data_IF_960868201533
#
_entry.id   IF_960868201533
#
_cell.length_a   1.000
_cell.length_b   1.000
_cell.length_c   1.000
_cell.angle_alpha   90.00
_cell.angle_beta   90.00
_cell.angle_gamma   90.00
#
_symmetry.space_group_name_H-M   'P 1'
#
loop_
_entity.id
_entity.type
_entity.pdbx_description
1 polymer ?
#
# COMPACT_ATOMS: atom_id res chain seq x y z
N UNK A 1 -77.89 4.43 9.98
CA UNK A 1 -76.18 5.39 9.50
C UNK A 1 -75.54 6.07 10.57
N UNK A 2 -74.07 5.96 10.78
CA UNK A 2 -73.32 6.57 11.57
C UNK A 2 -73.33 6.31 13.05
N UNK A 3 -72.42 5.37 13.54
CA UNK A 3 -72.34 5.15 15.34
C UNK A 3 -71.38 5.89 15.50
N UNK A 4 -71.47 6.62 16.63
CA UNK A 4 -70.32 7.20 17.25
C UNK A 4 -68.64 6.96 17.40
N UNK A 5 -67.96 7.66 17.12
CA UNK A 5 -66.18 6.88 18.00
C UNK A 5 -65.62 8.24 18.85
N UNK A 6 -65.27 7.74 20.40
CA UNK A 6 -65.07 8.94 20.73
C UNK A 6 -63.57 8.89 20.97
N UNK A 7 -62.66 9.48 21.06
CA UNK A 7 -61.53 9.91 21.58
C UNK A 7 -60.46 9.04 22.17
N UNK A 8 -59.22 9.18 22.15
CA UNK A 8 -57.76 8.79 23.09
C UNK A 8 -57.59 7.60 23.36
N UNK A 9 -56.35 6.98 22.38
CA UNK A 9 -55.44 6.98 23.49
C UNK A 9 -54.24 7.12 22.46
N UNK A 10 -52.81 7.68 23.54
CA UNK A 10 -51.51 7.42 23.00
C UNK A 10 -50.46 6.10 23.51
N UNK A 11 -49.69 6.47 23.11
CA UNK A 11 -48.71 5.31 23.57
C UNK A 11 -48.11 3.77 22.92
N UNK A 12 -47.08 3.69 21.92
CA UNK A 12 -46.30 2.47 22.08
C UNK A 12 -46.46 1.23 21.27
N UNK A 13 -45.79 1.09 20.85
CA UNK A 13 -45.00 -0.19 21.04
C UNK A 13 -43.92 -0.34 19.34
N UNK A 14 -42.85 -0.31 19.61
CA UNK A 14 -41.80 -0.77 18.69
C UNK A 14 -41.54 -2.30 18.12
N UNK A 15 -41.85 -2.41 17.13
CA UNK A 15 -41.69 -3.98 16.61
C UNK A 15 -40.46 -3.60 16.06
N UNK A 16 -39.37 -4.47 16.63
CA UNK A 16 -39.35 -5.56 16.78
C UNK A 16 -38.72 -6.24 15.69
N UNK A 17 -37.62 -6.01 14.83
CA UNK A 17 -37.12 -6.71 13.70
C UNK A 17 -36.22 -7.42 14.38
N UNK A 18 -36.17 -8.76 14.38
CA UNK A 18 -36.21 -10.00 14.89
C UNK A 18 -35.13 -10.51 13.29
N UNK A 19 -33.69 -9.83 13.40
CA UNK A 19 -32.69 -10.85 13.05
C UNK A 19 -32.41 -12.18 13.39
N UNK A 20 -32.96 -12.84 12.27
CA UNK A 20 -32.81 -14.71 12.02
C UNK A 20 -30.97 -14.48 12.28
N UNK A 21 -30.73 -14.81 13.57
CA UNK A 21 -28.85 -15.48 14.06
C UNK A 21 -28.78 -16.28 12.46
N UNK A 22 -28.04 -16.36 11.73
CA UNK A 22 -27.88 -17.28 11.26
C UNK A 22 -26.19 -17.87 11.78
N UNK A 23 -25.92 -18.71 12.15
CA UNK A 23 -24.66 -18.94 12.31
C UNK A 23 -23.80 -19.21 11.62
N UNK A 24 -22.71 -18.23 10.96
CA UNK A 24 -21.37 -18.33 10.13
C UNK A 24 -20.67 -18.27 11.02
N UNK A 25 -19.51 -18.95 11.25
CA UNK A 25 -18.32 -19.38 12.03
C UNK A 25 -17.23 -17.97 11.95
N UNK A 26 -16.92 -17.87 13.45
CA UNK A 26 -16.24 -16.84 13.84
C UNK A 26 -14.98 -16.36 12.54
N UNK A 27 -15.12 -15.02 12.82
CA UNK A 27 -14.04 -14.12 12.44
C UNK A 27 -14.59 -12.64 11.88
N UNK A 28 -15.76 -12.39 11.54
CA UNK A 28 -16.21 -11.08 10.74
C UNK A 28 -15.99 -9.57 12.24
N UNK A 29 -15.02 -8.83 11.61
CA UNK A 29 -14.38 -7.62 12.42
C UNK A 29 -16.27 -6.65 12.30
N UNK A 30 -17.14 -6.84 12.85
CA UNK A 30 -17.83 -6.09 12.76
C UNK A 30 -18.37 -5.28 14.66
N UNK A 31 -18.41 -4.43 14.14
CA UNK A 31 -18.40 -3.52 15.08
C UNK A 31 -20.03 -3.80 16.24
N UNK A 32 -19.78 -3.71 17.61
CA UNK A 32 -20.48 -3.80 18.70
C UNK A 32 -21.06 -2.28 19.15
N UNK A 33 -22.57 -2.18 18.41
CA UNK A 33 -23.67 -0.70 18.61
C UNK A 33 -23.24 0.02 20.42
N UNK A 34 -22.48 -0.82 20.58
CA UNK A 34 -22.04 -0.38 22.47
C UNK A 34 -20.85 0.42 22.22
N UNK A 35 -20.01 0.08 21.48
CA UNK A 35 -18.51 0.86 21.49
C UNK A 35 -18.26 1.95 21.50
N UNK A 36 -17.69 2.76 22.12
CA UNK A 36 -17.05 3.85 22.30
C UNK A 36 -15.70 4.46 21.01
N UNK A 37 -16.07 5.15 20.65
CA UNK A 37 -15.07 5.50 19.33
C UNK A 37 -14.53 6.92 19.65
N UNK A 38 -13.05 7.28 19.27
CA UNK A 38 -12.82 8.17 19.45
C UNK A 38 -12.92 9.00 18.14
N UNK A 39 -12.76 8.52 17.28
CA UNK A 39 -13.26 8.88 15.47
C UNK A 39 -14.43 8.15 14.92
N UNK A 40 -15.28 8.47 14.08
CA UNK A 40 -16.13 7.89 13.31
C UNK A 40 -15.70 8.77 11.74
N UNK A 41 -15.26 7.68 11.04
CA UNK A 41 -15.03 8.21 9.59
C UNK A 41 -16.15 7.30 8.72
N UNK A 42 -16.59 8.13 7.70
CA UNK A 42 -18.49 8.02 7.08
C UNK A 42 -17.80 8.57 5.80
N UNK A 43 -17.87 7.70 4.53
CA UNK A 43 -17.32 7.70 3.12
C UNK A 43 -18.22 6.75 2.38
N UNK A 44 -18.36 7.37 1.01
CA UNK A 44 -18.45 7.18 -0.21
C UNK A 44 -18.07 7.47 -1.65
N UNK A 45 -18.31 6.53 -2.77
CA UNK A 45 -17.68 6.78 -3.86
C UNK A 45 -18.30 8.50 -4.33
N UNK A 46 -19.45 8.91 -3.63
CA UNK A 46 -19.87 10.13 -4.31
C UNK A 46 -19.21 11.23 -3.13
N UNK A 47 -18.50 10.91 -2.18
CA UNK A 47 -17.93 11.83 -1.63
C UNK A 47 -16.72 11.35 -0.38
N UNK A 48 -15.34 12.29 -0.86
CA UNK A 48 -14.34 12.33 0.23
C UNK A 48 -14.85 12.80 1.19
N UNK A 49 -14.18 12.18 2.37
CA UNK A 49 -14.38 12.60 3.97
C UNK A 49 -12.77 12.55 4.70
N UNK A 50 -13.05 13.86 5.09
CA UNK A 50 -11.51 14.01 6.04
C UNK A 50 -12.11 14.15 7.22
N UNK A 51 -11.57 13.33 8.56
CA UNK A 51 -11.43 13.81 9.78
C UNK A 51 -10.18 14.44 9.93
N UNK A 52 -10.51 15.20 11.07
CA UNK A 52 -8.99 16.10 11.52
C UNK A 52 -9.08 15.77 13.13
N UNK A 53 -8.53 14.47 13.95
CA UNK A 53 -8.78 14.54 15.28
C UNK A 53 -7.30 14.96 15.35
N UNK A 54 -7.55 16.42 16.08
CA UNK A 54 -6.49 17.30 16.65
C UNK A 54 -6.13 16.61 18.37
N UNK A 55 -4.83 16.19 18.66
CA UNK A 55 -4.80 15.53 19.52
C UNK A 55 -3.41 16.41 19.87
N UNK A 56 -4.11 17.36 20.92
CA UNK A 56 -3.33 18.26 21.45
C UNK A 56 -2.38 17.61 23.18
N UNK A 57 -1.40 17.94 23.21
CA UNK A 57 -0.62 17.65 24.05
C UNK A 57 0.10 15.77 24.36
N UNK A 58 0.57 15.83 23.48
CA UNK A 58 2.16 14.57 22.93
C UNK A 58 3.47 14.89 24.25
N UNK A 59 3.41 14.59 25.52
CA UNK A 59 4.47 14.44 26.01
C UNK A 59 5.12 13.08 25.61
N UNK A 60 6.32 13.37 24.82
CA UNK A 60 7.16 12.27 24.96
C UNK A 60 7.26 11.27 26.05
N UNK A 61 6.80 10.06 26.48
CA UNK A 61 6.40 9.42 27.47
C UNK A 61 5.66 8.68 27.31
N UNK A 62 6.54 7.41 26.81
CA UNK A 62 6.45 5.91 27.45
C UNK A 62 4.86 4.87 26.84
N UNK A 63 4.41 5.71 26.08
CA UNK A 63 2.90 5.03 25.74
C UNK A 63 2.24 5.07 24.30
N UNK A 64 2.27 4.63 23.72
CA UNK A 64 1.85 4.23 22.26
C UNK A 64 0.28 5.02 22.35
N UNK A 65 0.16 5.88 21.99
CA UNK A 65 -1.67 5.83 21.90
C UNK A 65 -2.32 5.30 20.69
N UNK A 66 -3.46 4.86 20.69
CA UNK A 66 -4.36 4.49 19.71
C UNK A 66 -4.92 5.63 19.84
N UNK A 67 -6.08 5.77 18.60
CA UNK A 67 -6.93 6.29 18.04
C UNK A 67 -7.84 5.17 17.87
N UNK A 68 -8.93 4.75 18.49
CA UNK A 68 -10.20 3.70 18.28
C UNK A 68 -11.11 4.69 17.31
N UNK A 69 -10.85 3.78 16.22
CA UNK A 69 -11.77 4.48 14.68
C UNK A 69 -12.77 3.31 14.71
N UNK A 70 -13.97 3.80 14.24
CA UNK A 70 -14.90 3.52 13.53
C UNK A 70 -14.95 3.66 12.24
N UNK A 71 -14.94 3.08 11.10
CA UNK A 71 -14.58 3.41 9.66
C UNK A 71 -15.93 2.31 9.24
N UNK A 72 -16.73 3.58 8.71
CA UNK A 72 -18.18 3.34 7.39
C UNK A 72 -17.68 3.48 6.23
N UNK A 73 -17.90 2.40 5.11
CA UNK A 73 -17.91 2.98 4.04
C UNK A 73 -18.35 2.26 3.14
N UNK A 74 -19.27 2.75 2.11
CA UNK A 74 -20.30 2.51 1.08
C UNK A 74 -20.18 3.13 -0.19
N UNK A 75 -20.63 1.88 -0.99
CA UNK A 75 -20.54 2.28 -2.22
C UNK A 75 -21.84 2.09 -2.71
N UNK A 76 -22.02 2.85 -3.99
CA UNK A 76 -23.52 3.37 -4.42
C UNK A 76 -24.00 2.35 -5.77
N UNK A 77 -22.93 1.61 -6.57
CA UNK A 77 -22.87 0.44 -7.25
C UNK A 77 -22.31 -0.40 -7.70
N UNK A 78 -21.28 -0.47 -6.61
CA UNK A 78 -20.11 -1.99 -6.55
C UNK A 78 -20.63 -2.61 -4.78
N UNK A 79 -20.11 -3.98 -5.16
CA UNK A 79 -19.99 -4.53 -4.26
C UNK A 79 -18.30 -4.24 -3.60
N UNK A 80 -18.26 -4.08 -2.22
CA UNK A 80 -16.74 -3.73 -2.01
C UNK A 80 -16.40 -5.14 -1.47
N UNK A 81 -14.95 -5.40 -2.03
CA UNK A 81 -14.50 -6.60 -2.16
C UNK A 81 -13.35 -6.23 -1.14
N UNK A 82 -12.50 -5.37 -1.10
CA UNK A 82 -11.14 -5.36 -0.44
C UNK A 82 -11.34 -3.74 0.23
N UNK A 83 -10.88 -3.38 1.59
CA UNK A 83 -10.60 -2.10 1.73
C UNK A 83 -8.86 -1.59 2.44
N UNK A 84 -8.28 -0.73 1.77
CA UNK A 84 -7.24 -0.28 1.50
C UNK A 84 -6.60 0.24 2.54
N UNK A 85 -5.55 0.54 3.84
CA UNK A 85 -5.00 1.50 3.95
C UNK A 85 -3.39 1.63 3.75
N UNK A 86 -3.39 3.04 3.98
CA UNK A 86 -2.09 3.56 3.99
C UNK A 86 -2.33 4.33 5.58
N UNK A 87 -0.91 3.99 5.28
CA UNK A 87 0.11 5.04 7.02
C UNK A 87 0.74 6.19 6.19
N UNK A 88 0.89 7.54 7.03
CA UNK A 88 1.75 8.29 6.46
C UNK A 88 2.52 9.05 7.49
N UNK A 89 3.82 8.59 8.40
CA UNK A 89 4.23 9.46 9.47
C UNK A 89 5.21 10.42 9.11
N UNK A 90 4.75 11.33 9.82
CA UNK A 90 5.57 12.70 9.36
C UNK A 90 5.65 13.23 8.07
N UNK A 91 4.99 12.01 7.12
CA UNK A 91 5.44 12.98 5.79
C UNK A 91 6.60 12.42 4.90
N UNK A 92 6.71 10.86 5.76
CA UNK A 92 7.92 9.83 4.98
C UNK A 92 7.22 9.07 4.15
N UNK A 93 5.78 9.39 3.20
CA UNK A 93 5.26 8.86 2.21
C UNK A 93 4.71 7.82 2.82
N UNK A 94 3.29 7.37 1.67
CA UNK A 94 2.42 6.24 2.31
C UNK A 94 3.04 5.09 1.93
N UNK A 95 2.74 4.38 3.39
CA UNK A 95 3.20 3.09 3.69
C UNK A 95 1.76 1.88 3.90
N UNK A 96 1.67 0.84 3.43
CA UNK A 96 0.67 -0.46 3.55
C UNK A 96 0.33 0.01 4.90
N UNK A 97 -0.73 -0.09 5.70
CA UNK A 97 -1.01 -0.13 7.38
C UNK A 97 -0.95 -1.94 7.98
N UNK A 98 -0.39 -1.79 8.91
CA UNK A 98 -0.07 -3.31 8.85
C UNK A 98 -1.86 -4.03 10.18
N UNK A 99 -2.28 -4.18 8.93
CA UNK A 99 -3.78 -4.37 10.07
C UNK A 99 -3.73 -5.88 11.53
N UNK A 100 -2.96 -6.64 10.64
CA UNK A 100 -2.53 -7.62 12.14
C UNK A 100 -2.34 -7.35 12.90
N UNK A 101 -0.91 -6.08 13.05
CA UNK A 101 -0.63 -6.18 14.24
C UNK A 101 -1.40 -5.15 15.35
N UNK A 102 -2.25 -4.00 14.42
CA UNK A 102 -3.53 -3.44 14.93
C UNK A 102 -4.92 -4.05 14.84
N UNK A 103 -4.84 -5.29 15.45
CA UNK A 103 -6.63 -6.00 15.62
C UNK A 103 -7.21 -6.73 14.65
N UNK A 104 -6.80 -6.74 13.70
CA UNK A 104 -7.18 -8.13 12.53
C UNK A 104 -6.74 -9.29 12.82
N UNK A 105 -7.59 -10.01 12.33
CA UNK A 105 -7.20 -11.33 12.12
C UNK A 105 -6.86 -11.93 11.06
N UNK A 106 -5.88 -12.89 10.85
CA UNK A 106 -5.30 -13.89 9.41
C UNK A 106 -6.53 -13.69 8.35
N UNK A 107 -7.73 -14.05 9.15
CA UNK A 107 -8.68 -14.06 8.03
C UNK A 107 -9.63 -13.07 8.10
N UNK A 108 -9.74 -11.46 8.17
CA UNK A 108 -10.01 -10.93 8.16
C UNK A 108 -8.83 -10.36 7.15
N UNK A 109 -7.95 -10.77 6.82
CA UNK A 109 -6.94 -10.06 6.06
C UNK A 109 -6.17 -10.91 4.89
N UNK A 110 -6.62 -10.43 3.31
CA UNK A 110 -5.63 -10.92 2.35
C UNK A 110 -4.13 -10.98 2.24
N UNK A 111 -3.55 -11.88 1.56
CA UNK A 111 -2.12 -11.63 1.71
C UNK A 111 -1.44 -10.52 1.15
N UNK A 112 -1.71 -9.42 0.17
CA UNK A 112 -1.29 -8.39 -0.32
C UNK A 112 -1.45 -7.61 1.06
N UNK A 113 -2.07 -7.82 1.76
CA UNK A 113 -2.21 -6.93 3.31
C UNK A 113 -3.83 -6.42 3.92
N UNK A 114 -4.56 -6.17 2.31
CA UNK A 114 -6.01 -5.79 2.56
C UNK A 114 -6.93 -6.34 3.15
N UNK A 115 -7.93 -5.69 3.57
CA UNK A 115 -8.89 -6.23 4.53
C UNK A 115 -9.80 -7.45 3.19
N UNK A 116 -10.50 -8.30 3.53
CA UNK A 116 -11.19 -9.18 3.36
C UNK A 116 -12.08 -8.75 3.60
N UNK A 117 -13.18 -7.99 2.36
CA UNK A 117 -14.36 -7.91 2.46
C UNK A 117 -15.69 -8.78 1.45
N UNK A 118 -14.80 -9.26 0.81
CA UNK A 118 -15.85 -10.37 -0.44
C UNK A 118 -16.50 -11.49 0.27
N UNK A 119 -16.25 -11.43 1.51
CA UNK A 119 -17.07 -12.47 2.31
C UNK A 119 -18.63 -11.57 2.49
N UNK A 120 -18.24 -10.45 3.00
CA UNK A 120 -19.80 -9.55 3.05
C UNK A 120 -20.68 -9.33 2.01
N UNK A 121 -20.14 -9.23 0.44
CA UNK A 121 -20.51 -9.54 -0.35
C UNK A 121 -21.64 -7.71 -0.17
N UNK A 122 -21.33 -7.27 0.56
CA UNK A 122 -21.79 -5.80 0.98
C UNK A 122 -21.68 -5.02 -0.27
N UNK A 123 -22.73 -3.77 0.23
CA UNK A 123 -22.37 -2.11 -0.67
C UNK A 123 -21.61 -1.42 0.29
N UNK A 124 -21.91 -1.96 1.60
CA UNK A 124 -21.39 -1.19 3.02
C UNK A 124 -20.65 -2.23 3.81
N UNK A 125 -19.28 -1.53 4.60
CA UNK A 125 -18.90 -2.35 5.35
C UNK A 125 -18.78 -1.13 6.67
N UNK A 126 -17.73 -2.21 7.72
CA UNK A 126 -18.52 -1.29 8.83
C UNK A 126 -17.31 -1.81 9.78
N UNK A 127 -16.18 -0.97 10.28
CA UNK A 127 -14.67 -1.71 10.89
C UNK A 127 -14.39 -0.55 11.92
N UNK A 128 -13.65 -1.53 13.12
CA UNK A 128 -13.51 -0.98 14.00
C UNK A 128 -11.50 -1.03 14.12
N UNK A 129 -11.14 -0.26 13.78
CA UNK A 129 -9.52 -0.45 13.81
C UNK A 129 -8.44 0.75 14.80
N UNK A 130 -8.01 -0.24 15.41
CA UNK A 130 -6.69 0.57 16.43
C UNK A 130 -5.59 1.74 15.71
N UNK A 131 -5.75 2.44 15.74
CA UNK A 131 -5.20 3.73 14.79
C UNK A 131 -4.02 4.13 15.76
N UNK A 132 -2.15 3.49 15.72
CA UNK A 132 -1.14 4.16 16.89
C UNK A 132 -0.96 5.43 16.37
N UNK A 133 -0.19 5.97 17.28
CA UNK A 133 0.52 7.31 16.98
C UNK A 133 2.05 6.79 17.06
N UNK A 134 2.40 6.58 16.29
CA UNK A 134 4.11 6.18 16.47
C UNK A 134 5.03 6.95 17.11
N UNK A 135 5.79 6.28 17.66
CA UNK A 135 6.84 7.58 18.53
C UNK A 135 7.71 7.80 17.17
N UNK A 136 7.94 7.55 16.27
CA UNK A 136 8.65 8.18 15.35
C UNK A 136 8.42 9.43 14.71
N UNK A 137 7.53 10.28 15.28
CA UNK A 137 6.53 11.40 14.66
C UNK A 137 7.23 12.30 15.92
N UNK A 138 7.95 12.00 16.67
CA UNK A 138 8.28 13.19 17.86
C UNK A 138 7.89 13.81 18.55
N UNK A 139 7.77 15.48 18.45
CA UNK A 139 7.00 16.50 19.26
C UNK A 139 6.31 17.46 18.21
N UNK A 140 6.47 17.24 17.07
CA UNK A 140 5.45 17.84 15.69
C UNK A 140 5.60 17.19 14.65
N UNK A 141 4.40 17.07 14.09
CA UNK A 141 4.25 16.48 12.40
C UNK A 141 2.67 15.79 12.37
N UNK A 142 2.55 15.03 11.46
CA UNK A 142 1.06 14.51 11.24
C UNK A 142 1.32 12.69 11.40
N UNK A 143 0.38 12.19 11.66
CA UNK A 143 0.12 11.08 11.13
C UNK A 143 -1.41 10.96 10.05
N UNK A 144 -1.18 10.27 9.13
CA UNK A 144 -1.95 10.58 8.07
C UNK A 144 -2.80 9.07 7.62
N UNK A 145 -3.60 8.68 8.05
CA UNK A 145 -3.87 7.34 7.30
C UNK A 145 -5.44 7.44 6.48
N UNK A 146 -4.93 6.95 5.05
CA UNK A 146 -5.92 6.46 4.28
C UNK A 146 -6.57 5.46 4.10
N UNK A 147 -7.73 5.50 3.81
CA UNK A 147 -8.87 4.35 3.44
C UNK A 147 -9.49 4.41 2.38
N UNK A 148 -9.36 3.37 1.37
CA UNK A 148 -10.51 3.32 0.96
C UNK A 148 -11.07 1.54 0.09
N UNK A 149 -11.97 1.38 -0.37
CA UNK A 149 -12.26 0.38 -1.32
C UNK A 149 -12.39 0.21 -2.51
N UNK A 150 -12.30 -1.10 -2.81
CA UNK A 150 -12.11 -1.93 -4.60
C UNK A 150 -13.50 -3.05 -4.33
N UNK A 151 -13.54 -3.06 -5.87
CA UNK A 151 -14.59 -3.85 -6.55
C UNK A 151 -13.94 -5.27 -6.30
N UNK A 152 -12.50 -4.99 -6.62
CA UNK A 152 -11.41 -5.98 -6.83
C UNK A 152 -10.32 -6.08 -6.48
N UNK A 153 -9.04 -6.74 -6.99
CA UNK A 153 -7.66 -6.08 -6.49
C UNK A 153 -7.02 -5.02 -6.74
N UNK A 154 -6.96 -3.95 -5.95
CA UNK A 154 -6.40 -2.51 -6.00
C UNK A 154 -4.76 -2.35 -5.66
N UNK A 155 -4.73 -1.32 -5.37
CA UNK A 155 -2.79 -0.95 -5.65
C UNK A 155 -2.75 0.38 -4.47
N UNK A 156 -1.66 -0.25 -3.61
CA UNK A 156 -2.05 0.83 -2.26
C UNK A 156 -1.15 1.96 -2.70
N UNK A 157 -0.61 2.07 -3.84
CA UNK A 157 -0.26 3.49 -4.39
C UNK A 157 -0.78 4.23 -5.52
N UNK A 158 -2.59 3.54 -5.88
CA UNK A 158 -3.09 4.40 -6.60
C UNK A 158 -4.63 3.73 -6.12
N UNK A 159 -5.15 4.50 -5.02
CA UNK A 159 -6.40 4.23 -4.99
C UNK A 159 -7.74 4.17 -5.95
N UNK A 160 -7.30 5.05 -7.34
CA UNK A 160 -8.66 4.11 -8.18
C UNK A 160 -8.40 3.20 -8.82
N UNK A 161 -7.70 2.29 -8.73
CA UNK A 161 -7.32 0.93 -9.01
C UNK A 161 -8.52 0.22 -8.53
N UNK A 162 -9.43 -0.24 -9.17
CA UNK A 162 -10.66 -0.84 -9.19
C UNK A 162 -11.63 -0.27 -8.13
N UNK A 163 -11.74 0.95 -7.89
CA UNK A 163 -11.99 1.99 -6.81
C UNK A 163 -13.80 1.47 -6.80
N UNK A 164 -14.16 1.03 -5.45
CA UNK A 164 -15.44 0.71 -5.55
C UNK A 164 -15.90 2.29 -4.02
N UNK A 165 -15.25 3.06 -3.61
CA UNK A 165 -15.49 3.93 -2.54
C UNK A 165 -14.07 4.65 -2.72
N UNK A 166 -14.60 6.25 -3.04
CA UNK A 166 -13.89 7.31 -2.59
C UNK A 166 -12.38 6.91 -1.31
N UNK A 167 -11.68 8.11 -1.44
CA UNK A 167 -10.64 8.28 -0.47
C UNK A 167 -11.23 8.66 0.81
N UNK A 168 -11.12 8.26 2.09
CA UNK A 168 -11.66 8.55 3.13
C UNK A 168 -10.30 9.36 3.99
N UNK A 169 -9.87 9.73 4.75
CA UNK A 169 -9.09 9.86 5.53
C UNK A 169 -8.79 10.17 6.84
N UNK A 170 -7.72 10.19 8.40
CA UNK A 170 -7.72 10.50 9.25
C UNK A 170 -6.69 11.24 9.47
N UNK A 171 -6.51 12.07 9.66
CA UNK A 171 -5.38 13.11 10.35
C UNK A 171 -4.99 13.36 11.43
N UNK A 172 -4.00 12.63 12.04
CA UNK A 172 -3.87 12.65 14.11
C UNK A 172 -2.35 13.82 13.33
N UNK A 173 -2.83 14.97 14.19
CA UNK A 173 -2.10 15.99 14.20
C UNK A 173 -1.30 15.83 15.29
N UNK A 174 0.21 16.00 15.83
CA UNK A 174 0.84 16.49 17.08
C UNK A 174 1.79 17.26 17.05
N UNK A 175 1.53 18.28 18.30
CA UNK A 175 1.92 19.54 18.30
C UNK A 175 1.49 20.83 17.35
N UNK A 176 2.76 20.95 16.30
CA UNK A 176 2.34 22.11 15.65
C UNK A 176 1.46 21.52 14.29
N UNK A 177 1.85 19.93 14.18
CA UNK A 177 1.28 19.78 12.91
C UNK A 177 2.24 19.75 11.83
N UNK A 178 3.65 20.80 11.82
CA UNK A 178 4.54 20.72 10.40
C UNK A 178 5.60 19.69 10.54
N UNK A 179 5.41 18.60 9.41
CA UNK A 179 6.31 17.23 9.30
C UNK A 179 7.28 18.14 8.76
N UNK A 180 8.88 17.13 9.44
CA UNK A 180 9.94 17.50 8.75
C UNK A 180 10.07 17.69 7.53
N UNK A 181 11.42 17.37 6.82
CA UNK A 181 11.75 17.08 5.80
C UNK A 181 11.54 16.01 5.37
N UNK A 182 11.05 15.37 4.23
CA UNK A 182 10.93 14.03 4.40
C UNK A 182 12.17 13.63 4.13
N UNK A 183 12.90 12.54 4.38
CA UNK A 183 14.09 11.43 4.35
C UNK A 183 13.82 10.98 2.98
N UNK A 184 14.88 10.29 1.94
CA UNK A 184 14.63 9.32 1.11
C UNK A 184 14.53 8.19 1.92
N UNK A 185 13.52 7.41 0.96
CA UNK A 185 13.57 5.68 1.86
C UNK A 185 14.67 5.21 0.93
N UNK A 186 15.70 3.92 1.90
CA UNK A 186 16.74 3.54 1.78
C UNK A 186 16.67 2.07 1.75
N UNK A 187 17.02 1.49 0.77
CA UNK A 187 16.73 -0.42 1.03
C UNK A 187 18.26 -0.60 0.27
N UNK A 188 19.47 -0.84 1.28
CA UNK A 188 20.83 -1.24 1.28
C UNK A 188 21.23 -3.09 0.95
N UNK A 189 21.53 -3.33 0.32
CA UNK A 189 21.91 -4.46 -0.01
C UNK A 189 20.66 -5.44 -0.53
N UNK A 190 20.14 -4.97 -1.16
CA UNK A 190 18.64 -5.79 -2.05
C UNK A 190 19.67 -6.55 -3.01
N UNK A 191 19.13 -8.01 -2.56
CA UNK A 191 19.80 -8.90 -3.53
C UNK A 191 18.77 -9.28 -4.35
N UNK A 192 19.00 -9.34 -5.52
CA UNK A 192 18.00 -9.91 -6.64
C UNK A 192 18.44 -10.73 -7.74
N UNK A 193 17.68 -12.22 -7.30
CA UNK A 193 18.03 -13.03 -8.27
C UNK A 193 17.78 -13.58 -9.43
N UNK A 194 18.20 -13.54 -10.31
CA UNK A 194 17.85 -14.26 -11.57
C UNK A 194 16.89 -15.20 -11.78
N UNK A 195 15.94 -14.95 -12.46
CA UNK A 195 14.60 -15.50 -12.35
C UNK A 195 14.67 -17.20 -12.96
N UNK A 196 14.16 -17.90 -12.52
CA UNK A 196 13.75 -19.47 -12.40
C UNK A 196 12.43 -19.68 -13.70
N UNK A 197 13.02 -20.23 -14.45
CA UNK A 197 11.64 -20.54 -15.11
C UNK A 197 10.42 -21.09 -14.68
N UNK A 198 10.11 -21.26 -13.69
CA UNK A 198 8.77 -21.39 -12.84
C UNK A 198 8.82 -20.43 -12.29
N UNK A 199 9.48 -19.18 -12.12
CA UNK A 199 9.31 -17.83 -11.50
C UNK A 199 9.53 -18.23 -9.83
N UNK A 200 10.27 -19.04 -9.29
CA UNK A 200 10.48 -19.34 -7.59
C UNK A 200 10.94 -18.38 -7.07
N UNK A 201 12.09 -17.91 -8.08
CA UNK A 201 13.25 -16.71 -7.59
C UNK A 201 12.74 -15.26 -7.14
N UNK A 202 13.10 -14.59 -6.01
CA UNK A 202 13.46 -13.51 -5.74
C UNK A 202 13.27 -12.77 -6.40
N UNK A 203 13.29 -12.26 -7.70
CA UNK A 203 13.55 -11.67 -8.70
C UNK A 203 12.92 -10.05 -9.07
N UNK A 204 12.31 -9.58 -8.08
CA UNK A 204 11.37 -8.50 -8.34
C UNK A 204 11.63 -7.58 -7.17
N UNK A 205 11.54 -6.43 -6.98
CA UNK A 205 11.52 -5.76 -5.29
C UNK A 205 10.07 -4.28 -5.84
N UNK A 206 9.62 -4.53 -4.49
CA UNK A 206 9.04 -2.87 -4.22
C UNK A 206 10.05 -1.87 -4.18
N UNK A 207 9.25 -0.72 -4.59
CA UNK A 207 10.00 0.41 -3.97
C UNK A 207 9.20 1.19 -2.73
N UNK A 208 7.47 0.45 -2.59
CA UNK A 208 7.02 0.93 -1.71
C UNK A 208 8.02 0.50 -0.58
N UNK A 209 8.03 -0.42 -0.33
CA UNK A 209 8.41 -0.97 1.17
C UNK A 209 9.99 -1.54 0.90
N UNK A 210 10.38 -1.97 0.12
CA UNK A 210 12.20 -2.80 -0.46
C UNK A 210 11.96 -4.03 -0.45
N UNK A 211 10.63 -4.97 -0.01
CA UNK A 211 10.30 -6.20 -0.22
C UNK A 211 10.68 -6.45 -1.74
N UNK A 212 10.91 -8.08 -1.50
CA UNK A 212 11.69 -8.73 -2.45
C UNK A 212 10.30 -9.98 -3.01
N UNK A 213 10.02 -10.32 -4.20
CA UNK A 213 9.27 -10.99 -4.61
C UNK A 213 9.15 -12.08 -5.47
N UNK A 214 8.28 -12.91 -5.32
CA UNK A 214 8.41 -14.29 -6.63
C UNK A 214 6.91 -13.87 -7.67
N UNK A 215 7.57 -14.52 -8.81
CA UNK A 215 6.66 -14.20 -9.79
C UNK A 215 5.45 -15.10 -9.42
N UNK A 216 5.68 -16.06 -8.96
CA UNK A 216 5.08 -17.83 -8.97
C UNK A 216 3.82 -17.61 -7.69
N UNK A 217 3.98 -16.47 -6.76
CA UNK A 217 3.10 -16.09 -5.80
C UNK A 217 1.87 -15.76 -6.23
N UNK A 218 1.83 -15.10 -7.79
CA UNK A 218 0.84 -14.91 -8.43
C UNK A 218 0.31 -13.30 -8.38
N UNK A 219 -1.05 -13.48 -9.24
CA UNK A 219 -1.41 -11.74 -9.49
C UNK A 219 -1.88 -11.36 -8.33
N UNK A 220 -1.73 -11.46 -6.92
CA UNK A 220 -1.90 -11.01 -5.39
C UNK A 220 -1.04 -9.77 -5.09
N UNK A 221 0.28 -10.02 -6.01
CA UNK A 221 1.42 -9.02 -5.58
C UNK A 221 1.79 -8.33 -6.79
N UNK A 222 1.47 -8.61 -8.05
CA UNK A 222 1.75 -7.54 -9.10
C UNK A 222 1.80 -6.28 -8.90
N UNK A 223 1.05 -5.67 -8.05
CA UNK A 223 0.94 -3.95 -7.99
C UNK A 223 1.89 -3.68 -6.81
N UNK A 224 2.87 -4.84 -6.84
CA UNK A 224 4.17 -4.63 -5.64
C UNK A 224 5.08 -4.82 -6.73
N UNK A 225 5.20 -5.24 -7.48
CA UNK A 225 6.11 -5.05 -8.55
C UNK A 225 7.07 -4.35 -9.22
N UNK A 226 7.84 -3.11 -8.83
CA UNK A 226 8.32 -2.43 -10.12
C UNK A 226 9.26 -2.76 -10.64
N UNK A 227 10.16 -3.59 -10.61
CA UNK A 227 10.90 -4.11 -11.22
C UNK A 227 11.87 -5.00 -11.08
N UNK A 228 12.38 -5.90 -11.84
CA UNK A 228 13.46 -7.04 -11.22
C UNK A 228 14.67 -7.36 -11.94
N UNK A 229 15.68 -7.92 -11.95
CA UNK A 229 16.97 -8.19 -12.00
C UNK A 229 16.94 -9.31 -13.52
N UNK A 230 17.18 -9.58 -14.27
CA UNK A 230 17.69 -10.61 -14.99
C UNK A 230 19.35 -10.16 -15.64
N UNK A 231 20.12 -11.70 -16.29
CA UNK A 231 21.34 -11.88 -16.84
C UNK A 231 20.74 -12.35 -18.43
N UNK A 232 21.13 -11.41 -19.63
CA UNK A 232 21.03 -11.87 -20.31
C UNK A 232 22.07 -12.26 -21.38
N UNK A 233 21.90 -13.52 -22.51
CA UNK A 233 23.19 -13.94 -22.94
C UNK A 233 23.87 -12.93 -23.78
N UNK A 234 23.54 -11.66 -24.09
CA UNK A 234 24.34 -10.42 -25.08
C UNK A 234 23.97 -9.56 -24.04
N UNK A 235 22.91 -8.92 -23.27
CA UNK A 235 22.80 -8.32 -22.63
C UNK A 235 23.14 -8.02 -21.12
N UNK A 236 23.89 -9.43 -20.58
CA UNK A 236 24.18 -9.45 -19.62
C UNK A 236 23.46 -8.88 -18.24
N UNK A 237 24.25 -7.76 -17.09
CA UNK A 237 23.22 -7.55 -16.29
C UNK A 237 22.45 -6.87 -16.33
N UNK A 238 21.03 -7.16 -16.03
CA UNK A 238 20.12 -6.13 -16.54
C UNK A 238 18.81 -5.89 -15.51
N UNK A 239 18.27 -4.49 -15.48
CA UNK A 239 17.11 -4.46 -14.74
C UNK A 239 15.74 -4.24 -15.99
N UNK A 240 14.49 -4.76 -15.79
CA UNK A 240 13.38 -4.34 -16.81
C UNK A 240 12.17 -4.18 -15.20
N UNK A 241 11.23 -3.16 -15.64
CA UNK A 241 9.90 -2.67 -15.59
C UNK A 241 9.21 -4.43 -15.18
N UNK A 242 8.98 -4.70 -14.74
CA UNK A 242 7.71 -5.80 -14.58
C UNK A 242 6.89 -5.36 -15.49
N UNK A 243 5.63 -4.38 -15.86
CA UNK A 243 5.26 -4.59 -16.62
C UNK A 243 6.14 -4.79 -18.63
N UNK A 244 7.25 -4.56 -18.18
CA UNK A 244 8.04 -4.53 -19.45
C UNK A 244 9.25 -5.83 -19.55
N UNK A 245 9.07 -6.46 -19.20
CA UNK A 245 9.83 -8.08 -18.80
C UNK A 245 10.04 -8.20 -19.81
N UNK A 246 11.47 -9.26 -19.98
CA UNK A 246 11.56 -9.72 -21.00
C UNK A 246 11.08 -10.81 -21.20
N UNK A 247 9.95 -11.26 -22.07
CA UNK A 247 9.53 -13.04 -21.89
C UNK A 247 10.00 -13.80 -22.39
N UNK A 248 11.46 -13.97 -22.89
CA UNK A 248 12.30 -14.78 -23.52
C UNK A 248 12.89 -15.07 -22.08
N UNK A 249 13.07 -14.91 -20.97
CA UNK A 249 13.77 -14.84 -20.43
C UNK A 249 13.12 -15.34 -19.05
N UNK A 250 11.67 -14.96 -18.62
CA UNK A 250 10.43 -15.36 -17.79
C UNK A 250 9.46 -14.53 -18.47
N UNK A 251 8.10 -15.00 -18.58
CA UNK A 251 6.65 -14.90 -18.66
C UNK A 251 6.02 -13.95 -17.72
N UNK A 252 6.11 -12.95 -17.34
CA UNK A 252 5.84 -12.65 -15.99
C UNK A 252 3.87 -13.16 -16.09
N UNK A 253 3.31 -12.22 -17.21
CA UNK A 253 2.17 -12.34 -17.26
C UNK A 253 1.60 -13.75 -17.39
N UNK A 254 2.11 -14.92 -18.18
CA UNK A 254 1.60 -16.41 -18.39
C UNK A 254 1.87 -16.83 -16.42
N UNK A 255 3.13 -16.80 -15.95
CA UNK A 255 3.50 -17.27 -14.54
C UNK A 255 2.89 -16.69 -13.26
N UNK A 256 2.55 -15.50 -13.00
CA UNK A 256 1.58 -14.88 -12.31
C UNK A 256 0.40 -15.09 -12.73
N UNK A 257 -0.25 -15.42 -13.76
CA UNK A 257 -1.63 -15.59 -14.22
C UNK A 257 -2.45 -13.89 -13.43
N UNK A 258 -1.51 -13.07 -14.26
CA UNK A 258 -1.79 -11.75 -14.70
C UNK A 258 -2.31 -11.13 -15.99
N UNK A 259 -2.09 -9.65 -15.72
CA UNK A 259 -2.12 -8.73 -17.03
C UNK A 259 -1.18 -8.06 -16.90
N UNK A 260 -1.22 -7.47 -18.11
CA UNK A 260 0.13 -6.02 -18.56
C UNK A 260 -0.46 -5.08 -18.03
N UNK A 261 -1.66 -5.24 -17.98
CA UNK A 261 -2.21 -3.47 -17.22
C UNK A 261 -2.13 -3.47 -15.59
N UNK A 262 -2.05 -4.58 -15.00
CA UNK A 262 -1.40 -4.99 -13.88
C UNK A 262 -0.21 -4.90 -13.19
N UNK A 263 0.60 -4.98 -14.14
CA UNK A 263 2.04 -4.90 -13.91
C UNK A 263 2.82 -3.52 -13.96
N UNK A 264 3.56 -2.79 -13.10
CA UNK A 264 4.30 -1.37 -12.74
C UNK A 264 5.32 -0.98 -14.30
N UNK A 265 4.94 -0.08 -14.46
CA UNK A 265 6.36 0.65 -15.31
C UNK A 265 7.52 1.12 -14.35
N UNK A 266 8.73 0.95 -14.77
CA UNK A 266 9.57 1.40 -14.20
C UNK A 266 10.85 1.98 -14.96
N UNK A 267 10.98 3.22 -15.04
CA UNK A 267 11.83 3.90 -16.30
C UNK A 267 13.43 4.45 -15.54
N UNK A 268 14.36 3.47 -16.73
CA UNK A 268 15.42 3.79 -15.84
C UNK A 268 16.55 4.54 -17.20
N UNK A 269 17.84 5.07 -16.04
CA UNK A 269 18.88 5.93 -17.13
C UNK A 269 19.61 5.77 -16.52
N UNK A 270 21.13 5.46 -17.07
CA UNK A 270 22.29 5.76 -16.56
C UNK A 270 22.65 7.35 -15.88
N UNK A 271 23.17 7.27 -14.62
CA UNK A 271 23.17 8.52 -14.14
C UNK A 271 25.18 9.06 -14.33
N UNK A 272 24.97 10.33 -13.92
CA UNK A 272 26.62 10.84 -13.98
C UNK A 272 26.93 11.02 -12.60
N UNK A 273 25.82 11.05 -11.76
CA UNK A 273 26.86 10.91 -10.83
C UNK A 273 27.44 9.61 -9.99
N UNK A 274 28.41 10.00 -8.86
CA UNK A 274 29.70 9.58 -8.29
C UNK A 274 29.10 8.52 -6.67
N UNK A 275 29.96 7.64 -6.89
CA UNK A 275 29.27 6.85 -5.24
C UNK A 275 29.25 8.13 -4.00
N UNK A 276 29.74 8.50 -3.91
CA UNK A 276 30.09 9.79 -2.87
C UNK A 276 28.58 10.70 -3.07
N UNK A 277 28.39 11.51 -4.41
CA UNK A 277 26.80 11.91 -4.82
C UNK A 277 25.34 11.14 -4.17
N UNK A 278 26.13 10.00 -4.65
CA UNK A 278 24.78 8.78 -4.34
C UNK A 278 24.95 8.71 -3.04
N UNK A 279 25.86 8.60 -1.95
CA UNK A 279 25.42 8.58 -0.68
C UNK A 279 25.20 9.83 0.37
N UNK A 280 25.61 11.31 -0.51
CA UNK A 280 25.26 12.49 -0.02
C UNK A 280 23.88 12.39 -0.32
N UNK A 281 22.92 12.16 -0.95
CA UNK A 281 21.62 12.18 -1.22
C UNK A 281 20.76 11.35 0.30
N UNK A 282 20.02 12.44 0.74
CA UNK A 282 19.19 11.48 2.34
C UNK A 282 17.85 12.66 2.10
N UNK A 283 17.64 13.72 1.42
CA UNK A 283 16.19 13.98 1.64
C UNK A 283 15.46 13.75 -0.23
N UNK A 284 14.39 13.81 -0.02
CA UNK A 284 13.64 13.72 -1.04
C UNK A 284 13.27 14.31 -2.14
N UNK A 285 13.93 16.05 -1.47
CA UNK A 285 13.91 16.80 -2.72
C UNK A 285 15.59 16.97 -3.43
N UNK A 286 16.29 15.88 -3.07
CA UNK A 286 17.73 16.02 -3.45
C UNK A 286 17.55 15.11 -4.98
N UNK A 287 16.43 14.19 -5.00
CA UNK A 287 16.23 13.33 -6.68
C UNK A 287 15.05 14.38 -7.19
N UNK A 288 14.73 15.33 -6.60
CA UNK A 288 13.52 16.20 -7.58
C UNK A 288 13.94 16.70 -9.15
N UNK A 289 15.96 16.67 -9.54
CA UNK A 289 16.35 16.72 -10.79
C UNK A 289 16.23 16.00 -11.81
N UNK A 290 15.90 14.69 -11.04
CA UNK A 290 15.84 13.22 -12.29
C UNK A 290 15.01 13.48 -12.71
N UNK A 291 15.09 13.48 -14.61
CA UNK A 291 14.03 13.34 -15.04
C UNK A 291 13.31 11.61 -15.67
N UNK A 292 11.95 11.27 -16.13
CA UNK A 292 11.92 10.36 -16.61
C UNK A 292 12.18 10.05 -18.35
N UNK A 293 13.07 8.30 -18.25
CA UNK A 293 13.57 8.28 -19.28
C UNK A 293 12.50 7.90 -20.22
N UNK A 294 12.56 7.16 -21.24
CA UNK A 294 11.71 6.64 -21.77
C UNK A 294 12.38 4.91 -22.42
N UNK A 295 13.19 4.74 -21.21
CA UNK A 295 13.63 3.23 -21.37
C UNK A 295 13.25 2.58 -20.02
N UNK A 296 12.14 1.42 -20.31
CA UNK A 296 12.02 0.32 -19.25
C UNK A 296 12.80 -1.01 -18.78
N UNK A 297 14.06 -0.62 -19.69
CA UNK A 297 15.02 -1.30 -19.32
C UNK A 297 16.73 -1.53 -19.38
N UNK A 298 17.19 -1.27 -18.29
CA UNK A 298 18.83 -0.87 -18.70
C UNK A 298 19.77 -2.33 -18.23
N UNK A 299 20.73 -2.27 -19.13
CA UNK A 299 21.58 -3.04 -19.85
C UNK A 299 23.02 -3.14 -19.47
N UNK A 300 23.48 -4.74 -19.33
CA UNK A 300 24.94 -3.97 -19.06
C UNK A 300 25.74 -3.25 -18.17
N UNK A 301 24.93 -4.01 -17.09
CA UNK A 301 25.35 -3.21 -15.89
C UNK A 301 26.57 -3.67 -15.27
N UNK A 302 27.66 -2.52 -14.53
CA UNK A 302 28.67 -3.04 -14.05
C UNK A 302 28.34 -2.86 -12.37
N UNK A 303 29.75 -3.21 -11.65
CA UNK A 303 29.74 -2.73 -9.96
C UNK A 303 30.28 -1.29 -10.07
N UNK A 304 29.11 -0.33 -9.40
CA UNK A 304 29.56 0.98 -9.05
C UNK A 304 28.78 1.43 -10.39
N UNK A 305 27.63 1.36 -11.22
CA UNK A 305 26.79 1.63 -12.25
C UNK A 305 25.72 2.43 -10.80
N UNK A 306 25.31 3.70 -11.27
CA UNK A 306 24.37 4.61 -10.93
C UNK A 306 23.09 4.98 -11.63
N UNK A 307 22.16 4.43 -11.65
CA UNK A 307 21.03 4.21 -12.87
C UNK A 307 19.76 5.20 -11.42
N UNK A 308 19.30 6.22 -12.93
CA UNK A 308 18.49 7.09 -12.13
C UNK A 308 16.67 6.31 -12.74
N UNK A 309 15.93 6.48 -11.64
CA UNK A 309 15.04 5.86 -11.94
C UNK A 309 13.60 6.69 -11.62
N UNK A 310 12.41 6.64 -12.46
CA UNK A 310 11.19 7.36 -12.08
C UNK A 310 10.20 5.94 -12.08
N UNK A 311 9.60 5.36 -11.40
CA UNK A 311 8.67 4.65 -11.31
C UNK A 311 7.15 5.10 -11.76
N UNK A 312 6.24 3.98 -11.69
CA UNK A 312 4.59 4.16 -12.10
C UNK A 312 3.98 5.29 -11.60
N UNK A 313 4.31 5.77 -10.96
CA UNK A 313 3.67 6.80 -9.74
C UNK A 313 4.09 8.01 -9.43
N UNK A 314 5.40 7.99 -10.35
CA UNK A 314 6.20 9.31 -10.49
C UNK A 314 7.27 9.71 -9.79
N UNK A 315 7.48 8.58 -8.43
CA UNK A 315 8.36 8.69 -7.41
C UNK A 315 9.90 8.40 -8.35
N UNK A 316 10.73 9.29 -7.76
CA UNK A 316 12.07 9.39 -8.64
C UNK A 316 13.02 8.76 -7.45
N UNK A 317 14.61 7.83 -8.26
CA UNK A 317 15.26 7.55 -6.59
C UNK A 317 16.61 7.03 -7.89
N UNK A 318 17.46 6.78 -6.94
CA UNK A 318 18.52 6.28 -7.47
C UNK A 318 18.60 4.54 -7.25
N UNK A 319 19.51 3.69 -7.83
CA UNK A 319 19.83 2.67 -7.76
C UNK A 319 21.79 2.59 -8.35
N UNK A 320 22.35 1.79 -7.14
CA UNK A 320 23.48 1.80 -7.20
C UNK A 320 23.81 0.49 -7.26
N UNK A 321 24.40 -0.46 -8.05
CA UNK A 321 25.29 -1.48 -8.41
C UNK A 321 26.73 -1.85 -7.23
N UNK A 322 26.04 -2.32 -6.44
CA UNK A 322 27.28 -2.87 -5.24
C UNK A 322 28.40 -4.69 -6.00
N UNK A 323 27.72 -5.05 -6.18
CA UNK A 323 27.82 -6.37 -6.49
C UNK A 323 26.91 -7.11 -7.08
N UNK A 324 28.07 -8.10 -8.60
CA UNK A 324 27.25 -8.98 -9.48
C UNK A 324 27.90 -10.29 -9.42
N UNK A 325 27.00 -11.07 -9.33
CA UNK A 325 27.66 -12.44 -10.10
C UNK A 325 26.68 -12.68 -10.94
N UNK A 326 28.09 -12.82 -12.18
CA UNK A 326 26.74 -12.82 -13.26
C UNK A 326 26.72 -14.54 -13.57
N UNK A 327 25.43 -14.79 -13.73
CA UNK A 327 24.89 -16.37 -14.69
C UNK A 327 23.42 -16.37 -14.84
N UNK A 328 22.71 -16.89 -15.04
CA UNK A 328 21.32 -17.60 -14.80
C UNK A 328 20.70 -18.42 -13.72
N UNK A 329 19.44 -18.18 -13.57
CA UNK A 329 18.40 -19.11 -12.77
C UNK A 329 19.38 -19.38 -11.31
N UNK A 330 19.78 -19.99 -10.34
CA UNK A 330 19.97 -19.87 -9.04
C UNK A 330 21.68 -19.26 -8.92
N UNK A 331 22.09 -19.46 -9.79
CA UNK A 331 23.59 -18.75 -9.69
C UNK A 331 23.88 -17.22 -9.73
N UNK A 332 23.13 -16.78 -10.82
CA UNK A 332 23.39 -15.50 -10.67
C UNK A 332 22.40 -14.40 -9.82
N UNK A 333 23.24 -13.08 -9.59
CA UNK A 333 22.41 -12.13 -8.46
C UNK A 333 22.96 -11.18 -8.78
N UNK A 334 22.44 -9.97 -8.30
CA UNK A 334 22.61 -8.45 -8.04
C UNK A 334 22.64 -8.11 -7.28
N UNK A 335 23.49 -7.59 -6.30
CA UNK A 335 23.38 -6.79 -5.05
C UNK A 335 23.29 -5.51 -5.36
N UNK A 336 22.31 -4.47 -4.89
CA UNK A 336 21.92 -3.31 -4.90
C UNK A 336 21.66 -2.28 -4.11
N UNK A 337 21.72 -1.13 -3.86
CA UNK A 337 21.59 -0.01 -3.10
C UNK A 337 20.76 0.39 -3.93
N UNK A 338 19.22 1.05 -3.00
CA UNK A 338 18.40 1.79 -3.90
C UNK A 338 17.87 3.08 -2.95
N UNK A 339 17.64 4.37 -3.33
CA UNK A 339 17.22 5.78 -2.34
C UNK A 339 15.96 5.75 -3.55
N UNK A 340 15.21 6.17 -3.05
CA UNK A 340 13.65 6.78 -3.47
C UNK A 340 12.84 7.35 -3.00
N UNK A 341 12.07 8.84 -3.42
CA UNK A 341 11.26 9.64 -2.65
C UNK A 341 9.88 8.49 -2.35
N UNK A 342 10.03 9.05 -0.98
CA UNK A 342 9.00 8.83 -0.18
C UNK A 342 7.60 8.59 -0.63
#
# INVERSE_FOLDING_TARGET
>A
MKKLFNKLFMVGALAGLLIASGCSDDDEVVTDPTDEFDVTLEFSDATASVNDPLIEDYASGDGQLTVKARLIITSNDRTIRRVYVTQNIAGTGDQPFNLRENGLSNKATKPDGSIDAEASGDATVDYALNLPIPSGIGTNGSVVYKFWATNGKGDYRDPENSLAAGVGQIEITVGTGTNPNAPVKSYTTTILAAPLADGSSETFVSLLDGELYRVDQGEEYSAFWDFGYYYGATLEASLAAAGNYPSSIIDVVTVANTTDAELNSCFFQMSSMTSAMFDAVDESRDLNSITQSSNERINMLEVGDIVEFVDNYGKKGLIRVVDLTPGFGSDGQITIDIKVQP
#
